data_IF_584457286168
#
_entry.id   IF_584457286168
#
_cell.length_a   1.000
_cell.length_b   1.000
_cell.length_c   1.000
_cell.angle_alpha   90.00
_cell.angle_beta   90.00
_cell.angle_gamma   90.00
#
_symmetry.space_group_name_H-M   'P 1'
#
loop_
_entity.id
_entity.type
_entity.pdbx_description
1 polymer ?
#
# COMPACT_ATOMS: atom_id res chain seq x y z
N UNK A 1 -9.35 4.32 11.15
CA UNK A 1 -8.29 4.25 10.57
C UNK A 1 -7.29 5.80 10.45
N UNK A 2 -6.16 6.10 11.35
CA UNK A 2 -5.44 7.34 11.48
C UNK A 2 -5.15 7.95 9.79
N UNK A 3 -5.44 9.60 9.89
CA UNK A 3 -5.11 9.96 8.62
C UNK A 3 -3.86 11.23 8.94
N UNK A 4 -2.89 11.21 7.82
CA UNK A 4 -2.16 12.64 8.38
C UNK A 4 -1.88 13.21 6.96
N UNK A 5 -1.85 14.69 7.40
CA UNK A 5 -0.91 15.49 6.45
C UNK A 5 0.26 15.43 6.49
N UNK A 6 1.06 14.31 5.90
CA UNK A 6 2.83 14.88 5.36
C UNK A 6 3.30 15.03 3.92
N UNK A 7 2.36 15.86 3.81
CA UNK A 7 2.25 16.94 2.25
C UNK A 7 2.66 18.02 2.61
N UNK A 8 2.35 18.46 4.37
CA UNK A 8 2.64 19.62 5.15
C UNK A 8 4.01 19.66 6.01
N UNK A 9 4.69 18.30 5.76
CA UNK A 9 6.01 17.57 6.38
C UNK A 9 7.19 18.05 5.47
N UNK A 10 7.43 18.98 4.70
CA UNK A 10 8.23 18.42 3.52
C UNK A 10 9.37 17.98 4.27
N UNK A 11 10.24 17.07 3.50
CA UNK A 11 11.20 16.32 3.41
C UNK A 11 10.90 14.88 5.23
N UNK A 12 10.12 15.17 5.76
CA UNK A 12 9.79 14.06 6.86
C UNK A 12 9.45 12.73 6.01
N UNK A 13 10.08 11.95 6.81
CA UNK A 13 10.10 10.28 6.74
C UNK A 13 8.49 9.83 7.05
N UNK A 14 7.85 9.10 5.84
CA UNK A 14 6.60 8.88 6.79
C UNK A 14 6.23 7.42 7.23
N UNK A 15 7.20 7.65 8.18
CA UNK A 15 7.77 6.41 9.12
C UNK A 15 6.58 6.68 10.26
N UNK A 16 5.81 5.44 10.92
CA UNK A 16 4.88 5.79 11.90
C UNK A 16 5.65 5.02 13.26
N UNK A 17 5.88 6.09 14.43
CA UNK A 17 6.24 5.65 15.53
C UNK A 17 5.22 5.30 16.18
N UNK A 18 5.67 5.20 17.78
CA UNK A 18 4.75 4.71 18.72
C UNK A 18 3.72 5.84 19.45
N UNK A 19 3.75 6.97 18.59
CA UNK A 19 2.75 8.11 18.82
C UNK A 19 1.84 8.46 18.34
N UNK A 20 0.83 8.72 18.39
CA UNK A 20 -0.48 9.00 17.77
C UNK A 20 -0.21 10.18 16.68
N UNK A 21 -0.33 9.87 15.71
CA UNK A 21 0.10 11.16 15.01
C UNK A 21 -0.77 11.01 13.05
N UNK A 22 -2.32 11.58 14.00
CA UNK A 22 -2.87 11.73 13.03
C UNK A 22 -3.77 12.95 12.95
N UNK A 23 -4.15 13.60 12.02
CA UNK A 23 -5.01 14.62 11.34
C UNK A 23 -6.35 14.45 11.43
N UNK A 24 -7.03 13.19 11.64
CA UNK A 24 -8.36 12.82 11.51
C UNK A 24 -8.75 11.34 11.58
N UNK A 25 -9.76 10.39 12.02
CA UNK A 25 -10.27 9.02 12.20
C UNK A 25 -11.45 9.23 11.07
N UNK A 26 -11.47 7.88 11.05
CA UNK A 26 -12.62 7.30 10.21
C UNK A 26 -12.98 5.98 10.84
N UNK A 27 -14.31 5.76 11.70
CA UNK A 27 -14.63 4.11 12.13
C UNK A 27 -15.44 3.65 10.89
N UNK A 28 -14.81 2.04 10.87
CA UNK A 28 -15.48 1.30 9.25
C UNK A 28 -16.11 0.16 10.55
N UNK A 29 -16.77 -0.63 10.15
CA UNK A 29 -17.41 -1.49 10.23
C UNK A 29 -17.48 -2.58 9.28
N UNK A 30 -17.47 -4.03 9.44
CA UNK A 30 -18.13 -5.14 8.45
C UNK A 30 -18.17 -5.99 9.08
N UNK A 31 -18.92 -7.37 8.19
CA UNK A 31 -19.30 -8.02 8.84
C UNK A 31 -17.88 -9.39 9.20
N UNK A 32 -16.82 -8.93 8.24
CA UNK A 32 -15.43 -9.58 8.63
C UNK A 32 -14.58 -8.65 8.75
N UNK A 33 -13.35 -8.84 9.11
CA UNK A 33 -12.16 -8.66 9.32
C UNK A 33 -12.20 -7.87 7.88
N UNK A 34 -11.75 -8.36 6.82
CA UNK A 34 -11.40 -8.12 5.45
C UNK A 34 -12.24 -7.02 4.79
N UNK A 35 -13.89 -7.04 4.99
CA UNK A 35 -14.83 -6.09 4.70
C UNK A 35 -14.63 -4.81 5.76
N UNK A 36 -14.56 -4.73 7.01
CA UNK A 36 -14.02 -3.71 7.91
C UNK A 36 -13.37 -2.87 7.68
N UNK A 37 -11.99 -3.59 6.98
CA UNK A 37 -10.60 -2.92 6.65
C UNK A 37 -11.09 -2.64 4.88
N UNK A 38 -11.49 -3.10 4.22
CA UNK A 38 -11.89 -2.34 3.15
C UNK A 38 -12.47 -1.14 3.09
N UNK A 39 -13.83 -1.35 3.95
CA UNK A 39 -14.02 0.29 4.48
C UNK A 39 -13.27 1.63 5.21
N UNK A 40 -12.74 0.50 5.72
CA UNK A 40 -11.51 1.75 6.19
C UNK A 40 -10.73 2.39 5.42
N UNK A 41 -10.19 1.35 4.69
CA UNK A 41 -8.97 1.74 3.53
C UNK A 41 -9.80 2.93 2.54
N UNK A 42 -10.44 2.26 2.09
CA UNK A 42 -11.51 2.85 0.79
C UNK A 42 -12.34 4.43 1.58
N UNK A 43 -11.96 4.67 2.62
CA UNK A 43 -12.72 5.86 3.33
C UNK A 43 -11.54 6.77 3.62
N UNK A 44 -10.41 6.54 3.38
CA UNK A 44 -9.16 7.65 3.24
C UNK A 44 -9.08 8.33 2.06
N UNK A 45 -8.71 9.68 2.29
CA UNK A 45 -8.61 10.92 0.74
C UNK A 45 -7.22 10.12 0.03
N UNK A 46 -8.04 10.22 -1.37
CA UNK A 46 -6.76 9.96 -2.15
C UNK A 46 -6.66 7.89 -2.47
N UNK A 47 -7.17 7.34 -1.73
CA UNK A 47 -7.66 6.03 -2.18
C UNK A 47 -7.59 5.57 -3.48
N UNK A 48 -6.98 5.08 -4.21
CA UNK A 48 -7.46 3.98 -5.38
C UNK A 48 -7.43 2.56 -4.95
N UNK A 49 -8.37 2.03 -6.27
CA UNK A 49 -8.50 0.52 -6.11
C UNK A 49 -7.42 0.56 -7.19
N UNK A 50 -6.42 -0.83 -6.42
CA UNK A 50 -5.59 -1.56 -7.25
C UNK A 50 -6.25 -2.11 -8.20
N UNK A 51 -5.39 -2.13 -9.49
CA UNK A 51 -5.96 -2.98 -10.76
C UNK A 51 -4.73 -3.70 -10.86
N UNK A 52 -5.06 -5.31 -11.57
CA UNK A 52 -4.18 -6.19 -12.05
C UNK A 52 -3.28 -6.02 -13.37
N UNK A 53 -2.33 -6.72 -13.47
CA UNK A 53 -1.23 -6.10 -14.35
C UNK A 53 -0.76 -4.61 -14.42
N UNK A 54 -1.06 -4.03 -13.24
CA UNK A 54 -0.40 -2.52 -12.80
C UNK A 54 0.95 -2.71 -11.96
N UNK A 55 1.59 -1.87 -11.71
CA UNK A 55 2.75 -1.88 -10.69
C UNK A 55 2.75 -2.12 -9.28
N UNK A 56 3.05 -2.79 -8.70
CA UNK A 56 3.22 -2.52 -6.89
C UNK A 56 4.84 -2.48 -6.83
N UNK A 57 5.28 -1.48 -5.95
CA UNK A 57 6.54 -1.14 -5.73
C UNK A 57 6.36 -2.09 -4.04
N UNK A 58 7.73 -2.62 -3.87
CA UNK A 58 8.13 -2.92 -3.17
C UNK A 58 9.18 -3.17 -2.30
N UNK A 59 9.56 -2.70 -0.97
CA UNK A 59 10.59 -2.28 -0.88
C UNK A 59 10.56 -2.78 1.07
N UNK A 60 12.01 -2.64 1.71
CA UNK A 60 12.08 -2.80 3.14
C UNK A 60 12.96 -4.04 3.61
N UNK A 61 12.99 -4.24 5.02
CA UNK A 61 13.47 -5.02 5.60
C UNK A 61 13.39 -6.33 4.83
N UNK A 62 14.58 -7.29 4.55
CA UNK A 62 14.74 -8.88 3.71
C UNK A 62 14.22 -9.70 4.87
N UNK A 63 14.89 -9.77 6.20
CA UNK A 63 14.23 -10.19 7.10
C UNK A 63 12.88 -11.07 7.80
N UNK A 64 11.88 -9.83 6.74
CA UNK A 64 10.87 -9.75 7.41
C UNK A 64 9.51 -10.86 6.52
N UNK A 65 9.47 -11.66 7.12
CA UNK A 65 8.78 -13.20 6.52
C UNK A 65 7.72 -12.67 5.35
N UNK A 66 6.87 -11.33 5.95
CA UNK A 66 5.83 -11.10 5.54
C UNK A 66 6.05 -10.15 3.87
N UNK A 67 7.23 -9.66 3.51
CA UNK A 67 7.01 -9.20 2.53
C UNK A 67 7.00 -9.98 1.48
N UNK A 68 7.82 -11.45 1.91
CA UNK A 68 7.74 -12.97 0.84
C UNK A 68 6.23 -13.02 0.70
N UNK A 69 5.53 -13.16 1.74
CA UNK A 69 4.35 -13.40 1.82
C UNK A 69 3.39 -12.46 1.12
N UNK A 70 3.46 -11.24 1.25
CA UNK A 70 2.66 -9.89 0.39
C UNK A 70 2.95 -10.21 -1.07
N UNK A 71 4.67 -10.44 -1.68
CA UNK A 71 4.73 -10.49 -2.98
C UNK A 71 4.40 -11.87 -3.37
N UNK A 72 4.08 -12.87 -3.17
CA UNK A 72 3.47 -13.86 -3.72
C UNK A 72 2.04 -13.88 -3.45
N UNK A 73 1.67 -13.35 -3.00
CA UNK A 73 -0.09 -13.09 -2.93
C UNK A 73 -0.48 -11.83 -4.03
N UNK A 74 0.28 -11.09 -3.81
CA UNK A 74 0.01 -9.81 -4.97
C UNK A 74 0.59 -10.46 -6.57
N UNK A 75 1.72 -11.12 -6.31
CA UNK A 75 1.84 -11.92 -7.83
C UNK A 75 0.68 -12.76 -7.95
N UNK A 76 0.34 -13.63 -7.37
CA UNK A 76 -0.78 -13.98 -7.73
C UNK A 76 -2.01 -13.69 -8.24
N UNK A 77 -2.14 -12.15 -7.81
CA UNK A 77 -3.68 -11.68 -7.97
C UNK A 77 -3.33 -10.49 -9.39
N UNK A 78 -2.06 -10.88 -10.04
CA UNK A 78 -1.77 -10.68 -11.50
C UNK A 78 -1.36 -9.25 -11.48
N UNK A 79 -0.58 -8.66 -9.98
CA UNK A 79 0.28 -7.69 -10.26
C UNK A 79 1.67 -7.59 -10.52
N UNK A 80 2.19 -6.50 -11.09
CA UNK A 80 3.29 -6.09 -11.29
C UNK A 80 4.25 -6.04 -10.59
N UNK A 81 5.33 -7.08 -9.87
CA UNK A 81 6.34 -6.12 -9.11
C UNK A 81 7.42 -5.77 -9.38
N UNK A 82 7.43 -4.50 -8.69
CA UNK A 82 8.95 -4.20 -8.83
C UNK A 82 9.59 -3.95 -7.81
N UNK A 83 10.77 -3.68 -7.21
CA UNK A 83 11.62 -3.10 -6.37
C UNK A 83 12.58 -2.01 -6.53
N UNK A 84 13.23 -1.17 -5.67
CA UNK A 84 14.25 -0.10 -5.52
C UNK A 84 15.53 -0.82 -5.01
N UNK A 85 15.43 -1.35 -4.06
CA UNK A 85 16.68 -2.04 -3.53
C UNK A 85 17.23 -4.13 -4.07
N UNK A 86 18.87 -3.78 -4.30
CA UNK A 86 19.10 -5.09 -5.01
C UNK A 86 18.66 -6.60 -4.12
N UNK A 87 18.70 -5.92 -2.96
CA UNK A 87 18.33 -7.26 -1.98
C UNK A 87 16.94 -7.60 -1.85
N UNK A 88 16.25 -7.03 -2.19
CA UNK A 88 14.77 -7.10 -2.38
C UNK A 88 14.81 -8.11 -4.05
N UNK A 89 15.40 -7.47 -4.37
CA UNK A 89 14.94 -8.14 -5.88
C UNK A 89 15.74 -9.72 -5.92
N UNK A 90 16.69 -9.27 -5.02
CA UNK A 90 17.35 -11.18 -4.73
C UNK A 90 16.35 -11.95 -4.21
N UNK A 91 15.73 -11.44 -2.85
CA UNK A 91 14.76 -12.30 -2.23
C UNK A 91 13.37 -12.51 -2.81
N UNK A 92 12.57 -11.26 -3.45
CA UNK A 92 11.53 -11.86 -4.57
C UNK A 92 11.90 -12.71 -5.22
N UNK A 93 13.29 -12.73 -6.39
CA UNK A 93 13.47 -13.27 -7.73
C UNK A 93 13.76 -15.00 -6.96
N UNK A 94 14.05 -14.87 -5.46
CA UNK A 94 14.56 -16.23 -4.80
C UNK A 94 12.94 -17.26 -4.55
N UNK A 95 11.85 -16.51 -4.84
CA UNK A 95 10.68 -17.20 -4.57
C UNK A 95 9.84 -17.71 -5.83
N UNK A 96 10.03 -19.18 -5.57
CA UNK A 96 9.48 -20.08 -6.73
C UNK A 96 8.09 -19.14 -7.64
N UNK A 97 8.23 -18.97 -8.83
CA UNK A 97 7.24 -18.37 -9.96
C UNK A 97 6.94 -16.87 -9.49
N UNK A 98 7.72 -16.42 -8.52
CA UNK A 98 7.64 -14.77 -8.26
C UNK A 98 8.76 -14.19 -9.49
N UNK A 99 8.08 -13.35 -10.38
CA UNK A 99 9.17 -12.38 -10.79
C UNK A 99 9.12 -10.56 -10.36
N UNK A 100 10.11 -10.39 -9.69
CA UNK A 100 10.29 -8.64 -9.89
C UNK A 100 11.18 -8.53 -10.66
N UNK A 101 10.85 -7.39 -10.72
CA UNK A 101 11.83 -6.06 -11.69
C UNK A 101 12.52 -4.42 -10.71
N UNK A 102 13.88 -4.94 -10.75
CA UNK A 102 14.39 -3.59 -10.18
C UNK A 102 14.14 -2.42 -10.59
N UNK A 103 13.60 -1.19 -10.56
CA UNK A 103 13.67 0.00 -11.16
C UNK A 103 14.42 0.98 -10.14
N UNK A 104 15.20 1.94 -10.96
CA UNK A 104 16.47 2.64 -10.44
C UNK A 104 15.85 4.34 -10.46
N UNK A 105 16.06 4.97 -9.33
CA UNK A 105 15.08 6.14 -8.88
C UNK A 105 16.24 7.11 -9.18
N UNK A 106 15.82 8.08 -9.87
CA UNK A 106 16.53 9.30 -9.89
C UNK A 106 16.57 10.36 -8.30
N UNK A 107 17.53 10.17 -7.53
CA UNK A 107 17.18 10.81 -6.33
C UNK A 107 16.90 11.82 -6.34
N UNK A 108 17.72 12.64 -7.18
CA UNK A 108 17.85 14.56 -6.99
C UNK A 108 16.82 15.05 -8.39
N UNK A 109 16.01 14.42 -8.95
CA UNK A 109 15.01 15.13 -9.61
C UNK A 109 13.71 14.12 -9.74
N UNK A 110 12.79 15.25 -9.10
CA UNK A 110 11.64 14.80 -8.47
C UNK A 110 10.64 14.43 -10.15
N UNK A 111 11.31 15.05 -11.72
CA UNK A 111 9.94 15.44 -12.20
C UNK A 111 10.28 13.80 -13.16
N UNK A 112 11.55 13.34 -13.32
CA UNK A 112 12.34 11.72 -13.44
C UNK A 112 11.38 11.14 -12.64
N UNK A 113 11.57 11.10 -11.25
CA UNK A 113 11.01 10.51 -10.33
C UNK A 113 9.73 10.25 -10.62
N UNK A 114 8.72 11.11 -10.87
CA UNK A 114 7.44 11.35 -11.20
C UNK A 114 7.19 9.88 -12.42
N UNK A 115 7.91 10.72 -13.68
CA UNK A 115 8.03 9.86 -14.90
C UNK A 115 7.68 8.32 -14.94
N UNK A 116 8.66 7.81 -13.75
CA UNK A 116 9.49 6.32 -13.29
C UNK A 116 8.13 5.49 -12.52
N UNK A 117 7.34 6.40 -11.57
CA UNK A 117 5.94 6.10 -11.13
C UNK A 117 4.77 6.00 -12.03
N UNK A 118 4.84 6.32 -13.07
CA UNK A 118 3.79 6.75 -13.96
C UNK A 118 4.44 5.72 -15.37
N UNK A 119 5.42 5.44 -15.70
CA UNK A 119 6.04 4.46 -16.59
C UNK A 119 5.83 2.87 -16.12
N UNK A 120 6.09 2.75 -14.95
CA UNK A 120 5.94 1.28 -14.24
C UNK A 120 4.50 1.11 -14.16
N UNK A 121 3.48 2.28 -14.57
CA UNK A 121 2.24 2.59 -13.88
C UNK A 121 2.15 1.56 -11.87
N UNK A 122 2.74 2.20 -11.64
CA UNK A 122 2.96 2.37 -9.93
C UNK A 122 1.62 2.65 -8.84
N UNK A 123 0.64 1.96 -8.58
CA UNK A 123 -0.71 2.33 -8.19
C UNK A 123 -0.43 2.29 -6.65
N UNK A 124 0.32 1.60 -5.88
CA UNK A 124 0.70 1.50 -4.40
C UNK A 124 2.30 0.84 -4.32
N UNK A 125 2.32 1.57 -2.79
CA UNK A 125 3.94 1.31 -2.35
C UNK A 125 3.96 0.83 -1.14
N UNK A 126 4.26 -1.04 -1.04
CA UNK A 126 4.77 -1.34 -0.02
C UNK A 126 6.06 -1.25 0.64
N UNK A 127 6.10 -0.73 1.92
CA UNK A 127 7.76 -0.96 2.15
C UNK A 127 8.20 -0.78 4.14
N UNK A 128 8.62 -2.24 3.96
CA UNK A 128 8.26 -2.97 5.56
C UNK A 128 9.92 -2.21 5.82
N UNK A 129 10.25 -1.10 6.04
CA UNK A 129 11.61 -0.61 6.03
C UNK A 129 11.75 -1.01 7.82
N UNK A 130 12.83 -1.43 8.04
CA UNK A 130 13.68 -1.05 9.49
C UNK A 130 13.73 0.29 10.31
N UNK A 131 13.49 0.82 10.88
CA UNK A 131 13.75 1.66 11.39
C UNK A 131 15.52 2.06 11.64
N UNK A 132 16.09 2.91 10.90
CA UNK A 132 17.25 3.47 10.79
C UNK A 132 17.57 4.64 11.12
N UNK A 133 17.13 5.19 12.54
CA UNK A 133 17.24 6.47 12.59
C UNK A 133 17.74 8.19 11.78
N UNK A 134 17.61 8.85 12.14
CA UNK A 134 17.45 9.79 11.23
C UNK A 134 18.75 10.16 9.92
N UNK A 135 19.44 9.27 9.97
CA UNK A 135 20.60 9.70 9.36
C UNK A 135 21.07 9.16 8.04
N UNK A 136 20.38 8.06 7.17
CA UNK A 136 20.37 7.42 5.99
C UNK A 136 18.95 7.91 5.22
N UNK A 137 19.25 8.88 4.27
CA UNK A 137 18.68 9.17 3.34
C UNK A 137 19.01 7.70 2.38
N UNK A 138 17.74 6.21 2.08
CA UNK A 138 18.09 5.06 1.31
C UNK A 138 16.95 5.77 0.59
N UNK A 139 17.46 4.16 -0.32
CA UNK A 139 16.20 3.81 -1.89
C UNK A 139 14.74 3.84 -1.25
N UNK A 140 14.54 3.30 0.26
CA UNK A 140 13.58 3.16 0.92
C UNK A 140 13.01 4.27 1.29
N UNK A 141 13.70 4.90 1.90
CA UNK A 141 13.05 6.53 1.89
C UNK A 141 12.92 7.37 0.88
N UNK A 142 13.73 7.39 -0.14
CA UNK A 142 13.19 7.96 -1.65
C UNK A 142 11.71 7.03 -1.91
N UNK A 143 11.77 5.82 -2.14
CA UNK A 143 10.56 5.10 -2.49
C UNK A 143 9.07 5.62 -1.61
N UNK A 144 9.27 5.81 0.22
CA UNK A 144 8.38 6.21 0.68
C UNK A 144 7.93 7.54 1.13
N UNK A 145 9.21 8.50 0.60
CA UNK A 145 8.36 9.94 0.56
C UNK A 145 8.00 10.25 -0.53
N UNK A 146 8.28 9.49 -1.75
CA UNK A 146 7.62 10.31 -3.32
C UNK A 146 6.02 9.33 -3.53
N UNK A 147 5.99 8.33 -2.42
CA UNK A 147 4.73 7.67 -2.72
C UNK A 147 3.94 8.71 -2.32
N UNK A 148 4.12 9.17 -0.76
CA UNK A 148 3.64 9.91 -0.51
C UNK A 148 3.26 11.79 -1.07
N UNK A 149 4.00 12.39 -1.47
CA UNK A 149 4.60 13.15 -2.61
C UNK A 149 3.78 12.97 -3.77
N UNK A 150 3.41 12.05 -4.33
CA UNK A 150 2.95 11.80 -5.42
C UNK A 150 1.53 11.54 -5.30
N UNK A 151 0.86 11.18 -3.98
CA UNK A 151 -0.59 10.73 -3.20
C UNK A 151 -0.89 9.44 -3.46
N UNK A 152 0.39 8.55 -3.45
CA UNK A 152 0.08 7.27 -3.59
C UNK A 152 -0.15 6.08 -2.53
N UNK A 153 -0.99 5.23 -2.21
CA UNK A 153 -0.76 4.56 -1.00
C UNK A 153 0.30 3.84 -0.38
N UNK A 154 0.40 4.40 0.51
CA UNK A 154 1.57 3.58 1.27
C UNK A 154 1.65 2.83 2.73
N UNK A 155 1.96 1.44 2.28
CA UNK A 155 1.81 0.68 3.89
C UNK A 155 3.26 0.15 3.97
N UNK A 156 3.54 0.45 5.67
CA UNK A 156 4.87 0.33 5.75
C UNK A 156 4.71 -0.62 6.99
N UNK A 157 3.50 -1.08 7.73
CA UNK A 157 3.31 -1.69 8.50
C UNK A 157 2.94 -3.46 8.06
N UNK A 158 4.00 -4.23 8.81
CA UNK A 158 3.92 -5.56 8.03
C UNK A 158 2.90 -6.67 8.30
N UNK A 159 1.79 -6.40 9.48
CA UNK A 159 0.58 -7.12 9.66
C UNK A 159 -0.22 -6.26 8.49
N UNK A 160 -0.30 -5.22 8.47
CA UNK A 160 -1.36 -4.26 7.79
C UNK A 160 -0.82 -4.68 6.07
N UNK A 161 0.50 -4.75 5.68
CA UNK A 161 0.69 -5.48 4.26
C UNK A 161 0.22 -6.95 3.86
N UNK A 162 0.06 -7.71 5.05
CA UNK A 162 -0.64 -8.78 4.71
C UNK A 162 -1.82 -8.84 4.70
N UNK A 163 -2.91 -8.07 5.55
CA UNK A 163 -4.27 -7.92 5.78
C UNK A 163 -4.44 -7.36 4.37
N UNK A 164 -3.93 -6.18 4.05
CA UNK A 164 -4.26 -5.46 2.67
C UNK A 164 -4.51 -6.45 1.71
N UNK A 165 -3.40 -7.50 1.70
CA UNK A 165 -3.08 -8.34 0.38
C UNK A 165 -4.23 -9.67 0.62
N UNK A 166 -4.51 -9.75 1.34
CA UNK A 166 -5.81 -10.83 1.74
C UNK A 166 -6.57 -9.78 1.53
N UNK A 167 -6.87 -8.93 1.91
CA UNK A 167 -8.18 -8.39 1.18
C UNK A 167 -8.50 -8.20 0.45
N UNK A 168 -7.51 -7.76 -0.53
CA UNK A 168 -7.49 -7.75 -2.00
C UNK A 168 -8.07 -9.09 -2.69
N UNK A 169 -7.44 -10.29 -1.77
CA UNK A 169 -7.69 -11.38 -2.28
C UNK A 169 -9.20 -11.58 -2.11
N UNK A 170 -9.38 -11.53 -1.48
CA UNK A 170 -11.15 -11.83 -0.52
C UNK A 170 -12.01 -11.10 -1.51
N UNK A 171 -11.64 -9.89 -1.51
CA UNK A 171 -12.26 -8.74 -2.75
C UNK A 171 -12.34 -9.74 -4.28
N UNK A 172 -11.19 -9.68 -4.84
CA UNK A 172 -11.25 -10.37 -6.52
C UNK A 172 -12.25 -11.30 -6.46
N UNK A 173 -12.07 -12.25 -5.57
CA UNK A 173 -12.88 -13.66 -5.22
C UNK A 173 -14.11 -13.07 -5.12
N UNK A 174 -14.49 -12.53 -4.81
CA UNK A 174 -16.20 -11.63 -4.59
C UNK A 174 -15.98 -11.52 -5.80
N UNK A 175 -15.70 -10.80 -6.63
CA UNK A 175 -15.93 -10.00 -8.35
C UNK A 175 -16.47 -8.37 -7.93
N UNK A 176 -16.27 -8.05 -6.29
CA UNK A 176 -15.89 -7.01 -5.43
C UNK A 176 -15.57 -5.76 -6.16
N UNK A 177 -14.05 -6.08 -6.79
CA UNK A 177 -12.85 -5.15 -6.93
C UNK A 177 -13.48 -4.53 -8.13
N UNK A 178 -14.47 -4.29 -9.25
CA UNK A 178 -14.69 -3.86 -10.76
C UNK A 178 -15.87 -4.30 -10.56
N UNK A 179 -16.59 -3.04 -11.72
CA UNK A 179 -16.09 -1.97 -11.71
C UNK A 179 -17.01 -0.78 -10.17
N UNK A 180 -16.23 0.23 -10.09
CA UNK A 180 -17.15 1.05 -9.54
C UNK A 180 -17.99 2.15 -10.79
N UNK A 181 -19.32 1.36 -10.65
CA UNK A 181 -19.92 2.66 -11.77
C UNK A 181 -19.55 3.87 -11.10
N UNK A 182 -19.15 5.01 -11.83
CA UNK A 182 -19.36 6.21 -11.41
C UNK A 182 -21.01 6.55 -11.19
N UNK A 183 -20.75 7.15 -9.83
CA UNK A 183 -22.68 7.55 -9.37
C UNK A 183 -23.12 6.59 -8.54
N UNK A 184 -22.63 5.30 -8.63
CA UNK A 184 -22.53 4.27 -7.07
C UNK A 184 -22.32 4.17 -6.45
N UNK A 185 -23.49 4.22 -5.14
CA UNK A 185 -22.62 4.08 -3.70
C UNK A 185 -22.31 2.48 -3.57
N UNK A 186 -21.32 2.10 -3.01
CA UNK A 186 -20.47 1.23 -3.02
C UNK A 186 -21.21 0.12 -1.84
N UNK A 187 -21.38 -1.20 -2.53
CA UNK A 187 -22.59 -1.56 -1.61
C UNK A 187 -22.13 -2.21 -0.17
N UNK A 188 -20.39 -1.95 0.28
CA UNK A 188 -20.22 -2.05 1.27
C UNK A 188 -20.26 -0.77 2.32
N UNK A 189 -20.71 0.34 1.67
CA UNK A 189 -21.31 1.78 2.39
C UNK A 189 -22.52 1.59 2.61
N UNK A 190 -22.82 1.05 4.07
CA UNK A 190 -23.85 1.35 4.53
C UNK A 190 -24.18 1.88 6.12
N UNK A 191 -25.30 2.01 6.47
CA UNK A 191 -25.77 2.86 7.50
C UNK A 191 -25.28 1.77 8.39
N UNK A 192 -24.64 2.64 9.71
CA UNK A 192 -24.85 1.89 10.62
C UNK A 192 -25.34 1.33 10.80
N UNK A 193 -26.58 1.23 11.49
CA UNK A 193 -27.85 0.15 11.93
C UNK A 193 -27.88 -0.85 11.47
N UNK A 194 -27.09 -1.10 10.16
CA UNK A 194 -27.01 -2.51 9.01
C UNK A 194 -26.54 -3.60 10.28
N UNK A 195 -25.37 -3.00 11.29
CA UNK A 195 -24.72 -4.02 11.97
C UNK A 195 -24.96 -3.90 13.55
N UNK A 196 -25.85 -3.17 13.88
CA UNK A 196 -26.29 -3.34 15.17
C UNK A 196 -27.05 -4.17 15.22
N UNK A 197 -27.65 -5.33 16.33
CA UNK A 197 -28.43 -5.96 16.47
C UNK A 197 -29.67 -5.09 16.82
N UNK A 198 -30.86 -5.26 15.90
CA UNK A 198 -32.08 -4.92 16.51
C UNK A 198 -32.15 -5.41 17.89
N UNK A 199 -32.38 -5.04 19.40
CA UNK A 199 -32.45 -4.74 20.84
C UNK A 199 -33.85 -5.92 21.25
#
# INVERSE_FOLDING_TARGET
MPQFSWTRLAGADPFLGVEMASTGEVAAFGRSLHEAYWASIASTTGFRVPQPNKGVLLGGDVNKPELTEVAKKLYNLGFKLYCSNPDVEALLNSIPYVSAKRIWFPVKDKRKLREVFDDYEIQFVINLAKYRGRDTLDEDYVARRNAVDFGLPLINEARTAVLFADTLAAKMAQGCLFPYEEGRIPSEVQSWHTFVPEA
#
